data_IF_136633236239
#
_entry.id   IF_136633236239
#
_cell.length_a   1.000
_cell.length_b   1.000
_cell.length_c   1.000
_cell.angle_alpha   90.00
_cell.angle_beta   90.00
_cell.angle_gamma   90.00
#
_symmetry.space_group_name_H-M   'P 1'
#
loop_
_entity.id
_entity.type
_entity.pdbx_description
1 polymer ?
#
# COMPACT_ATOMS: atom_id res chain seq x y z
N UNK A 1 -62.85 -44.24 18.01
CA UNK A 1 -62.30 -43.54 16.39
C UNK A 1 -61.88 -42.11 16.70
N UNK A 2 -60.60 -41.86 16.75
CA UNK A 2 -59.76 -40.41 16.34
C UNK A 2 -59.95 -39.81 17.88
N UNK A 3 -58.49 -39.58 18.49
CA UNK A 3 -57.48 -38.91 18.43
C UNK A 3 -56.96 -37.76 18.09
N UNK A 4 -56.72 -37.09 19.38
CA UNK A 4 -56.15 -36.28 19.62
C UNK A 4 -55.28 -35.04 18.85
N UNK A 5 -56.23 -34.10 18.83
CA UNK A 5 -55.36 -32.16 17.76
C UNK A 5 -56.11 -31.49 18.79
N UNK A 6 -55.05 -31.01 19.67
CA UNK A 6 -54.24 -29.83 18.93
C UNK A 6 -53.31 -29.38 19.97
N UNK A 7 -52.23 -30.31 20.34
CA UNK A 7 -50.71 -29.90 21.13
C UNK A 7 -49.88 -29.40 20.27
N UNK A 8 -49.75 -27.98 19.50
CA UNK A 8 -48.53 -27.46 18.90
C UNK A 8 -48.26 -26.45 18.80
N UNK A 9 -48.68 -25.20 19.62
CA UNK A 9 -48.84 -24.15 18.88
C UNK A 9 -48.24 -22.97 19.91
N UNK A 10 -46.73 -23.34 20.95
CA UNK A 10 -46.15 -22.78 21.44
C UNK A 10 -44.49 -23.13 21.59
N UNK A 11 -43.72 -23.06 20.42
CA UNK A 11 -42.44 -22.77 19.96
C UNK A 11 -41.86 -22.14 19.08
N UNK A 12 -42.13 -20.85 18.75
CA UNK A 12 -41.74 -20.35 17.67
C UNK A 12 -41.33 -18.65 17.95
N UNK A 13 -41.38 -18.24 19.62
CA UNK A 13 -41.25 -17.03 19.64
C UNK A 13 -39.79 -16.74 20.55
N UNK A 14 -38.73 -17.47 20.20
CA UNK A 14 -37.38 -16.82 20.79
C UNK A 14 -36.13 -17.20 20.09
N UNK A 15 -36.16 -16.71 18.97
CA UNK A 15 -35.37 -16.18 17.75
C UNK A 15 -35.04 -14.84 17.50
N UNK A 16 -35.44 -13.57 18.00
CA UNK A 16 -35.43 -12.66 18.03
C UNK A 16 -34.13 -11.39 18.38
N UNK A 17 -33.24 -12.46 19.55
CA UNK A 17 -32.16 -11.35 20.60
C UNK A 17 -30.69 -11.49 19.78
N UNK A 18 -30.57 -11.86 18.62
CA UNK A 18 -29.48 -12.07 18.07
C UNK A 18 -28.77 -10.80 16.55
N UNK A 19 -28.93 -9.78 17.41
CA UNK A 19 -28.25 -8.62 16.71
C UNK A 19 -28.13 -7.71 17.79
N UNK A 20 -27.42 -7.34 18.85
CA UNK A 20 -26.64 -6.89 19.27
C UNK A 20 -25.61 -6.42 18.56
N UNK A 21 -25.27 -5.43 17.83
CA UNK A 21 -24.34 -4.89 17.05
C UNK A 21 -23.71 -4.06 17.82
N UNK A 22 -22.15 -4.41 18.29
CA UNK A 22 -21.70 -3.32 19.62
C UNK A 22 -21.13 -2.01 18.78
N UNK A 23 -21.61 -0.97 19.39
CA UNK A 23 -21.31 0.16 18.49
C UNK A 23 -19.79 0.13 18.86
N UNK A 24 -19.15 0.42 17.95
CA UNK A 24 -17.84 1.17 17.93
C UNK A 24 -17.45 2.20 18.43
N UNK A 25 -16.40 1.97 18.75
CA UNK A 25 -15.70 3.75 20.21
C UNK A 25 -15.08 4.54 18.68
N UNK A 26 -15.53 5.46 18.78
CA UNK A 26 -14.79 6.47 17.93
C UNK A 26 -13.55 6.26 17.68
N UNK A 27 -12.21 5.77 18.27
CA UNK A 27 -11.39 5.15 18.41
C UNK A 27 -10.98 4.45 17.39
N UNK A 28 -12.04 3.21 17.17
CA UNK A 28 -12.29 2.08 16.10
C UNK A 28 -12.23 2.91 14.74
N UNK A 29 -13.30 3.95 15.36
CA UNK A 29 -14.00 4.19 13.65
C UNK A 29 -12.53 5.17 13.15
N UNK A 30 -11.75 5.56 13.81
CA UNK A 30 -10.94 6.57 13.39
C UNK A 30 -9.62 5.26 12.87
N UNK A 31 -8.97 4.24 14.01
CA UNK A 31 -8.11 3.57 13.27
C UNK A 31 -8.70 2.83 12.17
N UNK A 32 -9.88 2.02 11.64
CA UNK A 32 -10.39 1.72 10.35
C UNK A 32 -10.25 2.90 9.12
N UNK A 33 -10.62 4.20 9.12
CA UNK A 33 -10.18 4.63 8.21
C UNK A 33 -8.97 4.83 7.90
N UNK A 34 -7.81 5.21 8.59
CA UNK A 34 -6.49 5.06 8.75
C UNK A 34 -6.06 3.84 7.71
N UNK A 35 -6.66 2.43 8.17
CA UNK A 35 -5.88 1.24 8.09
C UNK A 35 -6.23 1.13 6.60
N UNK A 36 -7.46 1.49 6.63
CA UNK A 36 -8.48 1.63 4.57
C UNK A 36 -7.55 2.45 4.05
N UNK A 37 -7.08 3.65 4.33
CA UNK A 37 -6.95 4.69 3.21
C UNK A 37 -5.21 4.42 3.38
N UNK A 38 -4.57 3.58 4.02
CA UNK A 38 -2.91 2.49 3.95
C UNK A 38 -3.61 1.80 3.00
N UNK A 39 -4.25 0.98 2.90
CA UNK A 39 -4.63 -0.47 2.06
C UNK A 39 -4.82 -0.16 0.55
N UNK A 40 -5.57 1.44 0.31
CA UNK A 40 -5.73 2.22 -1.28
C UNK A 40 -4.55 2.34 -1.54
N UNK A 41 -3.31 3.23 -0.75
CA UNK A 41 -2.14 3.39 -1.08
C UNK A 41 -1.39 2.75 -1.36
N UNK A 42 -0.98 1.30 -0.65
CA UNK A 42 -0.68 -0.07 -0.65
C UNK A 42 -1.07 -1.04 -2.50
N UNK A 43 -2.43 -1.13 -2.28
CA UNK A 43 -2.62 -1.47 -3.79
C UNK A 43 -2.59 -0.71 -5.01
N UNK A 44 -2.81 0.62 -5.05
CA UNK A 44 -2.62 1.23 -6.15
C UNK A 44 -1.03 1.55 -6.28
N UNK A 45 0.30 1.58 -5.04
CA UNK A 45 1.45 1.36 -5.20
C UNK A 45 2.07 0.32 -5.74
N UNK A 46 1.65 -0.94 -4.97
CA UNK A 46 2.52 -2.28 -5.62
C UNK A 46 2.47 -2.37 -7.28
N UNK A 47 1.36 -1.76 -7.89
CA UNK A 47 1.59 -2.36 -9.44
C UNK A 47 3.02 -1.50 -10.21
N UNK A 48 3.33 -0.01 -9.61
CA UNK A 48 4.60 0.19 -9.70
C UNK A 48 5.81 -0.28 -9.55
N UNK A 49 5.94 -0.89 -8.65
CA UNK A 49 7.62 -2.08 -8.53
C UNK A 49 7.75 -2.96 -9.74
N UNK A 50 6.41 -2.96 -10.71
CA UNK A 50 6.96 -3.80 -11.91
C UNK A 50 7.29 -2.82 -13.18
N UNK A 51 6.92 -1.39 -13.20
CA UNK A 51 7.37 -0.33 -13.61
C UNK A 51 8.83 0.12 -12.87
N UNK A 52 8.91 0.03 -11.75
CA UNK A 52 10.63 0.85 -11.70
C UNK A 52 11.71 -0.09 -11.89
N UNK A 53 11.28 -1.63 -11.95
CA UNK A 53 12.02 -2.90 -12.50
C UNK A 53 11.77 -2.59 -13.74
N UNK A 54 11.33 -1.81 -15.25
CA UNK A 54 11.13 -1.76 -16.08
C UNK A 54 12.18 -0.42 -16.55
N UNK A 55 11.79 0.42 -15.55
CA UNK A 55 12.76 1.47 -15.65
C UNK A 55 14.02 1.30 -15.52
N UNK A 56 14.64 1.10 -14.09
CA UNK A 56 15.75 0.15 -14.27
C UNK A 56 16.35 -0.43 -15.22
N UNK A 57 15.60 -1.55 -15.97
CA UNK A 57 16.11 -2.06 -17.22
C UNK A 57 16.81 -1.28 -18.21
N UNK A 58 15.59 -0.22 -18.56
CA UNK A 58 15.62 0.82 -19.36
C UNK A 58 17.27 1.85 -19.45
N UNK A 59 17.16 2.66 -18.16
CA UNK A 59 18.20 3.30 -17.70
C UNK A 59 19.64 2.30 -17.26
N UNK A 60 19.46 1.12 -17.46
CA UNK A 60 20.73 0.34 -17.30
C UNK A 60 21.36 0.09 -18.57
N UNK A 61 20.32 0.27 -20.25
CA UNK A 61 21.21 0.18 -20.89
C UNK A 61 21.14 1.14 -21.40
N UNK A 62 20.65 2.47 -20.90
CA UNK A 62 21.28 4.04 -21.78
C UNK A 62 22.40 4.27 -20.87
N UNK A 63 22.87 3.75 -19.45
CA UNK A 63 24.09 4.15 -19.13
C UNK A 63 25.05 3.33 -19.78
N UNK A 64 24.83 2.35 -20.51
CA UNK A 64 26.11 1.77 -20.71
C UNK A 64 26.35 2.22 -22.41
N UNK A 65 24.82 3.15 -23.25
CA UNK A 65 25.35 3.86 -24.15
C UNK A 65 26.26 4.89 -23.87
N UNK A 66 25.81 5.67 -22.94
CA UNK A 66 27.20 7.08 -22.29
C UNK A 66 28.17 6.74 -21.18
N UNK A 67 28.33 5.72 -21.12
CA UNK A 67 29.74 5.58 -20.15
C UNK A 67 30.85 5.96 -20.60
N UNK A 68 31.07 6.31 -21.97
CA UNK A 68 32.33 6.41 -22.65
C UNK A 68 32.38 7.88 -23.40
N UNK A 69 31.01 8.36 -22.84
CA UNK A 69 30.60 9.63 -24.48
C UNK A 69 30.21 10.41 -23.80
N UNK A 70 29.74 10.68 -22.72
CA UNK A 70 28.33 11.90 -21.95
C UNK A 70 28.72 11.18 -20.74
N UNK A 71 29.56 11.79 -19.95
CA UNK A 71 29.60 11.78 -18.05
C UNK A 71 28.67 12.49 -17.48
N UNK A 72 28.12 13.23 -18.21
CA UNK A 72 26.82 14.14 -17.56
C UNK A 72 25.54 13.63 -17.74
N UNK A 73 25.45 12.31 -18.39
CA UNK A 73 24.21 11.88 -18.48
C UNK A 73 24.22 10.74 -17.84
N UNK A 74 25.79 10.08 -17.92
CA UNK A 74 26.03 8.86 -17.01
C UNK A 74 26.02 8.95 -15.86
N UNK A 75 26.39 10.07 -14.48
CA UNK A 75 26.25 10.71 -13.58
C UNK A 75 24.61 10.85 -13.10
N UNK A 76 24.04 11.46 -14.26
CA UNK A 76 22.31 11.73 -13.97
C UNK A 76 21.68 10.22 -14.02
N UNK A 77 22.07 9.51 -14.77
CA UNK A 77 21.60 7.94 -14.93
C UNK A 77 21.79 7.25 -13.87
N UNK A 78 23.02 7.28 -13.09
CA UNK A 78 23.50 6.61 -11.98
C UNK A 78 22.62 7.47 -10.45
N UNK A 79 22.29 8.91 -10.56
CA UNK A 79 20.96 9.45 -9.36
C UNK A 79 19.98 8.26 -9.95
N UNK A 80 19.54 8.54 -10.76
CA UNK A 80 18.13 8.02 -11.15
C UNK A 80 17.20 6.49 -10.62
N UNK A 81 18.95 5.71 -11.52
CA UNK A 81 18.86 4.13 -10.71
C UNK A 81 18.96 4.03 -9.22
N UNK A 82 19.28 4.97 -8.15
CA UNK A 82 19.42 4.93 -6.88
C UNK A 82 18.37 5.81 -6.56
N UNK A 83 17.58 6.89 -7.17
CA UNK A 83 16.13 6.93 -6.38
C UNK A 83 15.18 5.63 -6.86
N UNK A 84 15.07 4.99 -7.75
CA UNK A 84 13.97 3.84 -8.12
C UNK A 84 14.67 2.41 -6.54
N UNK A 85 15.91 2.65 -6.61
CA UNK A 85 16.49 1.67 -5.63
C UNK A 85 15.51 2.06 -4.48
N UNK A 86 15.58 3.30 -3.86
CA UNK A 86 15.30 3.74 -2.88
C UNK A 86 13.75 3.69 -2.83
N UNK A 87 12.88 3.98 -3.56
CA UNK A 87 11.52 4.15 -3.65
C UNK A 87 11.00 2.29 -3.91
N UNK A 88 12.01 1.12 -4.00
CA UNK A 88 12.00 -0.04 -3.71
C UNK A 88 12.07 -0.62 -2.51
N UNK A 89 13.57 -0.06 -2.17
CA UNK A 89 13.79 -0.23 -0.72
C UNK A 89 12.38 0.31 0.46
N UNK A 90 11.68 1.51 0.22
CA UNK A 90 10.91 2.15 0.83
C UNK A 90 9.29 1.42 0.76
N UNK A 91 9.24 0.85 -0.04
CA UNK A 91 8.08 0.01 0.39
C UNK A 91 8.42 -1.71 0.55
N UNK A 92 9.57 -2.43 0.42
CA UNK A 92 9.94 -3.72 1.39
C UNK A 92 9.68 -3.04 2.85
N UNK A 93 10.91 -1.83 2.90
CA UNK A 93 11.02 -1.61 4.47
C UNK A 93 9.37 -1.53 5.31
N UNK A 94 8.12 -0.50 4.85
CA UNK A 94 7.09 -0.44 5.09
C UNK A 94 6.56 -1.93 5.22
N UNK A 95 6.37 -2.76 4.51
CA UNK A 95 5.49 -3.88 4.39
C UNK A 95 6.08 -4.99 5.62
N UNK A 96 7.57 -5.07 5.69
CA UNK A 96 8.42 -5.83 6.80
C UNK A 96 7.93 -5.17 7.74
N UNK A 97 8.03 -4.02 8.11
CA UNK A 97 7.02 -2.91 9.52
C UNK A 97 5.78 -2.89 9.54
N UNK A 98 4.82 -2.92 8.64
CA UNK A 98 3.32 -2.77 8.77
C UNK A 98 3.15 -4.14 9.39
N UNK A 99 2.99 -4.19 10.71
CA UNK A 99 2.28 -5.43 11.88
C UNK A 99 1.27 -4.92 12.82
N UNK A 100 0.43 -4.04 11.96
CA UNK A 100 -0.86 -3.44 13.15
C UNK A 100 -1.54 -4.39 14.40
N UNK A 101 -1.56 -5.84 13.75
CA UNK A 101 -1.59 -7.32 15.32
C UNK A 101 -1.32 -7.36 16.32
N UNK A 102 0.00 -6.96 16.08
CA UNK A 102 1.22 -6.94 17.50
C UNK A 102 1.15 -5.90 18.25
N UNK A 103 0.50 -4.87 17.86
CA UNK A 103 0.39 -3.38 19.05
C UNK A 103 -1.03 -3.48 19.39
N UNK A 104 -0.57 -2.88 20.90
CA UNK A 104 -1.52 -3.39 22.29
C UNK A 104 -2.34 -1.90 21.71
N UNK A 105 -3.94 -1.90 22.20
CA UNK A 105 -5.05 -1.56 21.93
C UNK A 105 -4.95 -0.44 22.22
N UNK A 106 -4.09 0.46 23.04
CA UNK A 106 -3.95 2.16 23.33
C UNK A 106 -3.02 2.61 23.07
N UNK A 107 -2.57 1.53 21.96
CA UNK A 107 -1.59 2.16 21.04
C UNK A 107 -2.08 2.33 19.43
N UNK A 108 -2.84 1.61 19.63
CA UNK A 108 -3.41 1.06 17.93
C UNK A 108 -3.61 2.46 17.03
N UNK A 109 -4.22 3.30 17.56
CA UNK A 109 -4.55 4.71 17.11
C UNK A 109 -3.51 5.98 16.31
N UNK A 110 -2.39 5.65 17.09
CA UNK A 110 -1.04 6.28 16.95
C UNK A 110 -0.36 5.78 16.56
N UNK A 111 -0.40 4.36 16.38
CA UNK A 111 0.90 3.00 15.31
C UNK A 111 -0.16 3.22 14.01
N UNK A 112 -1.40 3.01 13.78
CA UNK A 112 -2.17 3.51 12.28
C UNK A 112 -1.82 4.79 11.99
N UNK A 113 -1.77 6.02 12.86
CA UNK A 113 -1.07 7.62 12.24
C UNK A 113 0.33 7.62 11.51
N UNK A 114 1.06 6.76 12.12
CA UNK A 114 2.07 6.96 12.24
C UNK A 114 2.55 5.81 10.75
N UNK A 115 1.90 5.24 10.64
CA UNK A 115 2.12 3.91 9.27
C UNK A 115 1.54 4.54 8.48
N UNK A 116 0.30 5.74 8.68
CA UNK A 116 -0.29 6.34 7.31
C UNK A 116 0.70 7.42 6.82
N UNK A 117 1.38 8.18 7.55
CA UNK A 117 2.25 8.80 7.17
C UNK A 117 3.90 8.50 6.46
N UNK A 118 4.21 7.22 7.23
CA UNK A 118 5.18 6.55 6.69
C UNK A 118 4.93 5.95 5.02
N UNK A 119 3.04 5.28 4.83
CA UNK A 119 2.96 5.00 3.21
C UNK A 119 2.73 5.68 2.69
N UNK A 120 2.38 7.30 2.66
CA UNK A 120 2.56 8.85 1.59
C UNK A 120 4.05 9.10 1.59
N UNK A 121 5.14 8.57 2.59
CA UNK A 121 6.31 8.96 2.31
C UNK A 121 6.73 8.38 1.08
N UNK A 122 6.37 6.83 1.22
CA UNK A 122 6.73 5.39 0.22
C UNK A 122 6.46 5.62 -0.96
N UNK A 123 5.15 6.10 -0.80
CA UNK A 123 4.49 6.85 -2.61
C UNK A 123 4.82 7.65 -3.11
N UNK A 124 5.39 8.75 -1.89
CA UNK A 124 6.48 10.25 -2.64
C UNK A 124 7.47 9.60 -3.26
N UNK A 125 7.76 8.75 -2.67
CA UNK A 125 9.21 8.32 -3.28
C UNK A 125 9.11 7.26 -4.42
N UNK A 126 8.25 6.55 -4.63
CA UNK A 126 7.65 5.54 -5.93
C UNK A 126 7.53 6.67 -6.96
N UNK A 127 6.46 7.89 -6.84
CA UNK A 127 5.78 8.48 -8.14
C UNK A 127 7.07 9.20 -8.41
N UNK A 128 7.99 9.85 -7.32
CA UNK A 128 9.13 11.04 -7.60
C UNK A 128 10.31 10.04 -8.85
N UNK A 129 10.75 9.03 -7.86
CA UNK A 129 11.33 8.70 -8.67
C UNK A 129 10.97 7.66 -10.29
N UNK A 130 10.25 7.20 -10.46
CA UNK A 130 9.09 6.98 -11.42
C UNK A 130 9.06 8.21 -12.22
N UNK A 131 8.66 9.23 -12.14
CA UNK A 131 8.66 10.39 -13.20
C UNK A 131 9.98 11.15 -13.09
N UNK A 132 10.91 11.18 -12.77
CA UNK A 132 12.38 11.20 -13.02
C UNK A 132 13.02 11.00 -13.54
N UNK A 133 12.81 9.39 -13.57
CA UNK A 133 13.03 8.24 -14.67
C UNK A 133 12.74 8.06 -15.97
N UNK A 134 11.34 8.58 -16.30
CA UNK A 134 10.23 8.33 -17.18
C UNK A 134 11.14 9.80 -18.31
N UNK A 135 11.39 11.10 -17.18
CA UNK A 135 11.45 12.59 -17.93
C UNK A 135 13.13 11.85 -18.69
N UNK A 136 13.81 11.57 -17.94
CA UNK A 136 15.19 10.98 -18.65
C UNK A 136 15.19 10.04 -20.24
N UNK A 137 13.97 9.14 -20.11
CA UNK A 137 13.86 8.22 -20.85
C UNK A 137 12.93 8.83 -22.03
N UNK A 138 11.93 10.08 -22.06
CA UNK A 138 11.33 10.62 -22.88
C UNK A 138 12.25 11.83 -23.47
N UNK A 139 12.92 12.16 -22.87
CA UNK A 139 14.07 13.61 -23.13
C UNK A 139 15.07 12.90 -23.90
N UNK A 140 15.51 11.55 -24.32
CA UNK A 140 16.67 11.01 -24.91
C UNK A 140 16.49 11.70 -26.41
N UNK A 141 17.39 12.41 -26.58
CA UNK A 141 17.93 13.26 -28.14
C UNK A 141 17.56 11.67 -29.10
N UNK A 142 16.52 11.45 -30.21
CA UNK A 142 16.52 10.15 -31.28
C UNK A 142 18.22 10.36 -31.83
N UNK A 143 18.69 8.81 -31.58
CA UNK A 143 19.46 8.40 -32.19
C UNK A 143 19.42 8.19 -33.71
#
# INVERSE_FOLDING_TARGET
MTQKTLLFFSMAIWAVFACQGEKKSEAEIQYDLYYDSIMVIHDRTMPLMSKIEDLRGQLKKERKDVINSDPNTFRKINRLLGELNKAEDAMFDWMNGFKPDTVAEDQKLNYIKSQFSQVEHMEGLMLGGIGMAEDQLENKPAQ
#
